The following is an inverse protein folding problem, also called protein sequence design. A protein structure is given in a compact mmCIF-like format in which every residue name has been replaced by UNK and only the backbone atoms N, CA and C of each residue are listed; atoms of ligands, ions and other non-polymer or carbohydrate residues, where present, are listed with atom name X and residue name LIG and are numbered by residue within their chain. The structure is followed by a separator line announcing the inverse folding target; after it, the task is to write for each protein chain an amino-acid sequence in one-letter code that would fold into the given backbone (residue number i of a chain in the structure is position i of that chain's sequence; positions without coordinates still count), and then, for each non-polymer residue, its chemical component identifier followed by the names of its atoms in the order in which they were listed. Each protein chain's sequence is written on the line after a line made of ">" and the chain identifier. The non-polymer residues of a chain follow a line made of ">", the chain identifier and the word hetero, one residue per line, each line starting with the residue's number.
data_IF_360484128298
#
_entry.id   IF_360484128298
#
_cell.length_a   1.000
_cell.length_b   1.000
_cell.length_c   1.000
_cell.angle_alpha   90.00
_cell.angle_beta   90.00
_cell.angle_gamma   90.00
#
_symmetry.space_group_name_H-M   'P 1'
#
loop_
_entity.id
_entity.type
_entity.pdbx_description
1 polymer ?
#
# COMPACT_ATOMS: atom_id res chain seq x y z
N UNK A 1 18.45 2.88 -13.59
CA UNK A 1 19.48 2.10 -13.15
C UNK A 1 18.69 1.47 -11.47
N UNK A 2 18.26 0.71 -11.73
CA UNK A 2 17.86 0.25 -10.60
C UNK A 2 18.71 -0.78 -9.75
N UNK A 3 19.43 0.25 -8.70
CA UNK A 3 19.54 -0.65 -7.68
C UNK A 3 19.14 -1.81 -7.50
N UNK A 4 19.97 -2.63 -7.39
CA UNK A 4 20.10 -3.77 -6.31
C UNK A 4 19.87 -3.50 -5.06
N UNK A 5 18.87 -3.18 -4.54
CA UNK A 5 18.77 -2.92 -2.99
C UNK A 5 18.16 -4.12 -2.23
N UNK A 6 19.02 -4.67 -1.78
CA UNK A 6 18.39 -5.85 -0.98
C UNK A 6 17.84 -5.48 0.42
N UNK A 7 16.12 -5.22 0.13
CA UNK A 7 15.30 -5.10 0.61
C UNK A 7 15.05 -6.08 1.39
N UNK A 8 14.78 -6.25 3.03
CA UNK A 8 14.06 -7.10 3.39
C UNK A 8 12.60 -7.58 2.84
N UNK A 9 12.24 -9.02 2.86
CA UNK A 9 11.44 -9.55 1.94
C UNK A 9 10.38 -10.13 3.33
N UNK A 10 9.19 -9.96 3.31
CA UNK A 10 8.12 -10.34 4.47
C UNK A 10 7.13 -11.04 3.68
N UNK A 11 6.85 -12.19 4.73
CA UNK A 11 5.85 -13.20 4.21
C UNK A 11 4.75 -12.75 3.97
N UNK A 12 3.93 -13.23 2.93
CA UNK A 12 2.51 -13.05 2.61
C UNK A 12 1.25 -12.78 3.69
N UNK A 13 1.45 -13.55 4.53
CA UNK A 13 0.43 -13.10 5.67
C UNK A 13 0.73 -11.65 6.40
N UNK A 14 1.90 -11.28 6.07
CA UNK A 14 2.91 -10.04 6.82
C UNK A 14 1.75 -8.79 5.90
N UNK A 15 1.95 -9.06 4.49
CA UNK A 15 1.72 -8.64 3.39
C UNK A 15 -0.03 -8.22 3.49
N UNK A 16 -0.49 -9.52 3.71
CA UNK A 16 -1.76 -9.50 3.53
C UNK A 16 -2.29 -8.51 5.29
N UNK A 17 -1.49 -8.70 6.00
CA UNK A 17 -2.57 -7.89 7.30
C UNK A 17 -2.00 -6.37 7.05
N UNK A 18 -0.96 -6.11 6.42
CA UNK A 18 -1.00 -4.75 5.93
C UNK A 18 -2.03 -4.19 4.35
N UNK A 19 -2.83 -5.39 3.75
CA UNK A 19 -3.43 -5.00 2.98
C UNK A 19 -5.13 -4.96 3.59
N UNK A 20 -5.20 -6.02 4.91
CA UNK A 20 -6.50 -5.55 6.04
C UNK A 20 -6.08 -4.29 6.07
N UNK A 21 -5.56 -3.47 6.65
CA UNK A 21 -4.77 -2.19 7.68
C UNK A 21 -5.36 -1.52 6.78
N UNK A 22 -4.91 -1.15 5.41
CA UNK A 22 -5.34 -0.24 4.16
C UNK A 22 -6.90 0.01 4.04
N UNK A 23 -7.68 -1.21 4.19
CA UNK A 23 -8.79 -1.60 3.65
C UNK A 23 -9.40 -1.02 5.14
N UNK A 24 -9.24 -0.87 6.28
CA UNK A 24 -10.24 -1.04 7.78
C UNK A 24 -10.21 0.85 7.46
N UNK A 25 -9.24 1.31 7.16
CA UNK A 25 -8.73 2.95 7.23
C UNK A 25 -10.12 3.65 6.89
N UNK A 26 -10.85 2.74 5.96
CA UNK A 26 -12.33 3.74 4.86
C UNK A 26 -13.34 3.59 5.74
N UNK A 27 -13.21 3.05 7.40
CA UNK A 27 -14.65 2.83 8.28
C UNK A 27 -14.22 3.78 9.28
N UNK A 28 -15.36 4.81 9.53
CA UNK A 28 -16.14 5.61 10.48
C UNK A 28 -15.82 4.79 11.65
N UNK A 29 -15.23 4.86 12.92
CA UNK A 29 -15.55 3.92 14.36
C UNK A 29 -15.88 5.34 14.94
N UNK A 30 -17.62 5.63 15.57
CA UNK A 30 -18.01 6.43 16.13
C UNK A 30 -17.60 6.48 17.96
N UNK A 31 -17.36 5.32 18.11
CA UNK A 31 -16.41 5.17 19.34
C UNK A 31 -14.89 5.06 19.48
N UNK A 32 -14.47 4.95 18.60
CA UNK A 32 -12.58 5.40 18.87
C UNK A 32 -12.33 5.95 20.14
N UNK A 33 -11.63 5.37 21.05
CA UNK A 33 -11.04 6.08 21.86
C UNK A 33 -9.48 5.87 21.76
N UNK A 34 -8.69 7.11 21.75
CA UNK A 34 -6.87 7.48 21.75
C UNK A 34 -6.29 6.49 23.15
N UNK A 35 -5.13 5.50 22.47
CA UNK A 35 -4.73 4.92 23.45
C UNK A 35 -4.23 5.75 24.51
N UNK A 36 -3.88 5.09 25.83
CA UNK A 36 -3.61 5.69 27.33
C UNK A 36 -1.77 6.27 26.88
N UNK A 37 -1.40 5.04 25.78
CA UNK A 37 0.30 5.78 25.70
C UNK A 37 0.25 5.53 23.95
N UNK A 38 0.98 6.30 23.33
CA UNK A 38 1.44 6.39 22.08
C UNK A 38 3.10 6.11 22.07
N UNK A 39 3.68 4.92 21.82
CA UNK A 39 4.79 4.53 21.45
C UNK A 39 5.31 5.17 20.21
N UNK A 40 5.96 6.14 20.77
CA UNK A 40 6.56 7.31 19.42
C UNK A 40 8.48 6.75 19.35
N UNK A 41 8.50 5.31 19.89
CA UNK A 41 10.11 5.05 19.58
C UNK A 41 9.75 3.80 18.10
N UNK A 42 10.61 4.69 17.10
CA UNK A 42 10.81 3.88 15.66
C UNK A 42 12.34 4.49 15.74
N UNK A 43 12.92 2.82 15.47
CA UNK A 43 14.35 2.82 15.37
C UNK A 43 14.63 3.14 13.82
N UNK A 44 15.16 3.66 13.37
CA UNK A 44 15.73 3.45 11.82
C UNK A 44 15.48 2.37 10.75
N UNK A 45 16.27 1.12 11.65
CA UNK A 45 15.92 -0.04 11.06
C UNK A 45 13.96 -0.60 10.75
N UNK A 46 13.39 0.09 11.59
CA UNK A 46 12.30 -0.47 11.55
C UNK A 46 11.28 0.79 10.55
N UNK A 47 11.72 1.81 10.37
CA UNK A 47 11.39 3.06 9.22
C UNK A 47 11.97 2.19 8.33
N UNK A 48 13.26 1.60 7.67
CA UNK A 48 13.49 0.40 6.74
C UNK A 48 12.65 -0.09 6.34
N UNK A 49 12.75 -1.07 7.49
CA UNK A 49 11.74 -2.21 7.12
C UNK A 49 10.45 -1.99 7.22
N UNK A 50 9.76 -1.18 7.34
CA UNK A 50 8.30 -0.64 7.11
C UNK A 50 8.21 0.08 5.55
N UNK A 51 9.20 0.37 5.31
CA UNK A 51 9.67 1.47 3.69
C UNK A 51 10.01 0.03 2.65
N UNK A 52 10.30 -0.99 3.08
CA UNK A 52 10.36 -1.89 2.44
C UNK A 52 9.58 -2.78 2.19
N UNK A 53 8.43 -3.24 3.51
CA UNK A 53 7.39 -3.87 3.34
C UNK A 53 6.36 -2.99 2.52
N UNK A 54 6.24 -1.88 2.04
CA UNK A 54 5.46 -0.74 1.76
C UNK A 54 5.67 -1.07 -0.02
N UNK A 55 6.97 -1.34 -0.21
CA UNK A 55 7.07 -1.58 -1.89
C UNK A 55 6.93 -3.07 -1.99
N UNK A 56 7.26 -4.02 -1.33
CA UNK A 56 6.88 -5.01 -1.43
C UNK A 56 5.55 -5.42 -1.31
N UNK A 57 4.59 -4.55 -1.00
CA UNK A 57 3.38 -4.66 -0.87
C UNK A 57 2.74 -3.85 -2.18
N UNK A 58 3.28 -3.25 -2.44
CA UNK A 58 3.06 -2.37 -4.61
C UNK A 58 3.74 -3.32 -5.39
N UNK A 59 4.89 -3.96 -5.23
CA UNK A 59 5.64 -4.69 -6.22
C UNK A 59 4.60 -6.29 -6.64
N UNK A 60 4.34 -6.77 -5.31
CA UNK A 60 3.18 -8.21 -5.48
C UNK A 60 2.37 -8.15 -5.73
N UNK A 61 1.53 -6.59 -5.72
CA UNK A 61 -0.25 -6.28 -5.72
C UNK A 61 -0.79 -6.46 -7.06
N UNK A 62 0.12 -6.51 -8.30
CA UNK A 62 -0.80 -6.43 -9.05
C UNK A 62 0.71 -6.58 -10.49
N UNK A 63 -0.19 -7.35 -11.82
CA UNK A 63 0.87 -6.97 -13.06
C UNK A 63 0.77 -5.49 -13.89
N UNK A 64 1.83 -5.05 -14.60
CA UNK A 64 1.21 -4.09 -15.52
C UNK A 64 0.71 -4.53 -16.46
N UNK A 65 0.61 -5.31 -17.17
CA UNK A 65 -0.70 -6.36 -17.88
C UNK A 65 -2.11 -6.18 -17.41
N UNK A 66 -2.43 -6.41 -16.18
CA UNK A 66 -3.44 -6.56 -15.37
C UNK A 66 -3.69 -4.99 -15.09
N UNK A 67 -3.05 -4.05 -15.10
CA UNK A 67 -3.62 -2.65 -14.37
C UNK A 67 -3.98 -2.03 -15.76
N UNK A 68 -3.13 -2.71 -16.72
CA UNK A 68 -3.52 -1.67 -18.27
C UNK A 68 -4.92 -2.65 -18.67
N UNK A 69 -5.53 -3.68 -18.57
CA UNK A 69 -6.49 -4.32 -18.92
C UNK A 69 -7.62 -3.82 -18.20
N UNK A 70 -7.54 -3.25 -17.07
CA UNK A 70 -8.39 -2.37 -16.46
C UNK A 70 -8.86 -1.44 -16.85
N UNK A 71 -8.02 -0.68 -16.99
CA UNK A 71 -7.80 0.75 -17.30
C UNK A 71 -8.53 1.03 -18.89
N UNK A 72 -7.91 0.10 -19.85
CA UNK A 72 -8.38 0.05 -21.26
C UNK A 72 -10.19 -0.65 -20.87
N UNK A 73 -10.19 -1.36 -20.25
CA UNK A 73 -11.75 -1.41 -19.56
C UNK A 73 -12.80 -0.50 -19.28
N UNK A 74 -11.97 0.53 -18.14
CA UNK A 74 -12.75 1.54 -18.06
C UNK A 74 -13.10 2.56 -19.20
N UNK A 75 -11.94 3.03 -20.29
CA UNK A 75 -12.31 3.55 -21.35
C UNK A 75 -13.45 3.21 -22.28
N UNK A 76 -13.42 1.82 -22.47
CA UNK A 76 -14.20 1.30 -22.83
C UNK A 76 -15.92 1.16 -22.30
N UNK A 77 -15.98 1.17 -21.53
CA UNK A 77 -16.99 1.12 -20.50
C UNK A 77 -17.07 1.43 -18.98
N UNK A 78 -17.66 3.07 -18.83
CA UNK A 78 -17.63 3.11 -17.53
C UNK A 78 -17.99 2.47 -16.60
N UNK A 79 -19.29 1.81 -17.08
CA UNK A 79 -20.14 0.61 -15.84
C UNK A 79 -19.38 -0.83 -15.85
N UNK A 80 -17.77 -0.80 -15.88
CA UNK A 80 -17.58 -2.15 -15.50
C UNK A 80 -18.16 -2.92 -14.50
N UNK A 81 -18.37 -4.51 -13.91
CA UNK A 81 -19.00 -5.18 -13.05
C UNK A 81 -18.23 -4.19 -11.66
N UNK A 82 -18.76 -4.71 -10.80
CA UNK A 82 -18.66 -4.13 -9.37
C UNK A 82 -17.38 -5.39 -8.99
N UNK A 83 -16.79 -6.69 -9.23
CA UNK A 83 -15.83 -7.12 -9.21
C UNK A 83 -14.90 -6.52 -9.88
N UNK A 84 -14.86 -5.85 -10.71
CA UNK A 84 -13.68 -5.14 -12.11
C UNK A 84 -13.18 -3.66 -11.06
N UNK A 85 -14.10 -3.10 -10.70
CA UNK A 85 -14.28 -1.24 -10.11
C UNK A 85 -13.76 -1.81 -8.50
N UNK A 86 -13.92 -3.13 -7.88
CA UNK A 86 -13.08 -3.34 -6.78
C UNK A 86 -11.62 -3.53 -6.77
N UNK A 87 -11.14 -4.01 -7.90
CA UNK A 87 -9.99 -4.59 -8.21
C UNK A 87 -9.31 -3.42 -8.34
N UNK A 88 -9.59 -2.20 -9.37
CA UNK A 88 -9.00 -0.90 -9.06
C UNK A 88 -8.89 -0.51 -8.07
N UNK A 89 -10.27 -0.55 -7.17
CA UNK A 89 -9.77 0.58 -5.48
C UNK A 89 -8.80 0.09 -5.15
N UNK A 90 -8.37 -1.75 -5.24
CA UNK A 90 -7.47 -2.18 -4.56
C UNK A 90 -5.92 -1.90 -4.74
N UNK A 91 -6.11 -1.54 -6.10
CA UNK A 91 -4.52 -0.89 -6.95
C UNK A 91 -4.14 0.35 -6.82
N UNK A 92 -5.64 0.70 -6.45
CA UNK A 92 -5.20 2.49 -6.42
C UNK A 92 -4.95 2.95 -4.89
N UNK A 93 -5.45 2.14 -3.72
CA UNK A 93 -5.20 1.68 -2.29
C UNK A 93 -3.64 1.34 -1.95
N UNK A 94 -3.19 0.81 -2.95
CA UNK A 94 -1.79 0.12 -2.73
C UNK A 94 -0.47 1.24 -4.18
N UNK A 95 -1.00 2.34 -4.67
CA UNK A 95 -0.67 3.40 -4.85
C UNK A 95 -0.06 4.52 -4.46
N UNK A 96 -1.45 4.49 -3.37
CA UNK A 96 -1.23 5.80 -2.69
C UNK A 96 -1.13 5.29 -1.26
N UNK A 97 -0.55 4.51 -0.85
CA UNK A 97 0.30 3.81 0.52
C UNK A 97 1.58 3.96 -0.17
N UNK A 98 1.96 3.68 -1.10
CA UNK A 98 3.12 3.73 -1.61
C UNK A 98 3.86 5.06 -1.87
N UNK A 99 2.79 5.91 -2.33
CA UNK A 99 3.12 7.30 -2.75
C UNK A 99 3.40 8.44 -0.89
N UNK A 100 2.59 7.50 0.08
CA UNK A 100 3.20 8.17 1.00
C UNK A 100 3.89 7.88 1.86
N UNK A 101 4.66 6.38 1.71
CA UNK A 101 5.82 5.75 1.96
C UNK A 101 6.87 6.60 1.48
N UNK A 102 7.27 7.13 -0.18
CA UNK A 102 7.71 7.35 -0.91
C UNK A 102 8.18 9.14 0.09
N UNK A 103 7.27 9.81 0.24
CA UNK A 103 6.90 11.33 0.57
C UNK A 103 7.76 11.33 1.94
N UNK A 104 7.39 10.33 3.03
CA UNK A 104 8.09 10.05 4.48
C UNK A 104 9.33 9.92 4.48
N UNK A 105 9.36 8.75 3.76
CA UNK A 105 11.17 8.08 3.82
C UNK A 105 12.15 8.23 2.80
N UNK A 106 11.23 8.82 1.82
CA UNK A 106 12.17 9.32 0.49
C UNK A 106 13.65 10.37 0.97
N UNK A 107 14.48 10.19 -0.23
CA UNK A 107 15.87 11.26 0.22
C UNK A 107 15.84 12.87 0.28
N UNK A 108 14.60 13.30 -0.15
CA UNK A 108 14.08 14.93 0.56
C UNK A 108 13.99 14.90 1.84
N UNK A 109 13.23 14.09 2.51
CA UNK A 109 12.73 14.17 4.14
C UNK A 109 14.25 13.95 5.34
N UNK A 110 15.33 14.53 4.19
CA UNK A 110 16.58 15.03 4.82
C UNK A 110 16.94 16.44 5.62
#
# INVERSE_FOLDING_TARGET
>A
MTASNNWKKFSAETTQALFVAVEEDDLVEANISLPQQIDLECSPESIRDNYALCLQFWEDGFSRRELLQLVNGFLQDPQLAAATRMRYKYIRARYKHLRFAQQLYGAPHR
#
